data_IF_649173336901
#
_entry.id   IF_649173336901
#
_cell.length_a   1.000
_cell.length_b   1.000
_cell.length_c   1.000
_cell.angle_alpha   90.00
_cell.angle_beta   90.00
_cell.angle_gamma   90.00
#
_symmetry.space_group_name_H-M   'P 1'
#
loop_
_entity.id
_entity.type
_entity.pdbx_description
1 polymer ?
#
# COMPACT_ATOMS: atom_id res chain seq x y z
N UNK A 1 32.53 -82.63 -41.01
CA UNK A 1 31.30 -82.48 -40.40
C UNK A 1 30.86 -81.11 -40.77
N UNK A 2 29.44 -80.66 -40.44
CA UNK A 2 29.09 -79.05 -40.85
C UNK A 2 29.43 -78.67 -39.37
N UNK A 3 29.44 -76.97 -39.73
CA UNK A 3 30.37 -76.50 -38.43
C UNK A 3 29.23 -76.29 -37.56
N UNK A 4 27.70 -75.93 -38.01
CA UNK A 4 26.80 -75.76 -37.29
C UNK A 4 26.18 -77.07 -36.18
N UNK A 5 26.49 -77.98 -36.23
CA UNK A 5 26.63 -79.50 -35.63
C UNK A 5 27.80 -79.29 -34.23
N UNK A 6 28.98 -78.37 -34.80
CA UNK A 6 29.98 -78.72 -34.01
C UNK A 6 29.77 -77.56 -32.82
N UNK A 7 29.18 -76.78 -33.04
CA UNK A 7 28.26 -74.95 -32.28
C UNK A 7 27.76 -76.12 -31.15
N UNK A 8 26.87 -76.94 -31.73
CA UNK A 8 25.82 -77.33 -31.12
C UNK A 8 26.34 -78.06 -30.11
N UNK A 9 27.29 -78.91 -30.44
CA UNK A 9 27.85 -79.76 -29.83
C UNK A 9 28.80 -79.12 -28.75
N UNK A 10 29.68 -78.48 -29.15
CA UNK A 10 30.26 -77.23 -27.82
C UNK A 10 29.17 -76.51 -26.73
N UNK A 11 27.98 -76.19 -27.42
CA UNK A 11 26.86 -75.71 -26.56
C UNK A 11 26.20 -76.48 -25.37
N UNK A 12 26.57 -77.76 -25.95
CA UNK A 12 25.66 -78.76 -24.96
C UNK A 12 23.93 -79.11 -25.36
N UNK A 13 24.17 -78.72 -26.71
CA UNK A 13 22.68 -78.35 -27.39
C UNK A 13 22.96 -79.41 -28.08
N UNK A 14 23.48 -80.35 -28.60
CA UNK A 14 23.36 -81.71 -29.65
C UNK A 14 22.81 -82.41 -29.55
N UNK A 15 21.96 -83.35 -29.95
CA UNK A 15 21.69 -84.60 -30.03
C UNK A 15 21.69 -86.07 -29.78
N UNK A 16 21.89 -86.53 -29.12
CA UNK A 16 22.75 -87.71 -28.85
C UNK A 16 23.09 -88.74 -30.31
N UNK A 17 22.30 -88.38 -31.46
CA UNK A 17 22.85 -88.89 -32.72
C UNK A 17 23.45 -88.28 -33.39
N UNK A 18 23.62 -86.59 -33.02
CA UNK A 18 24.91 -86.07 -33.17
C UNK A 18 26.29 -85.81 -32.65
N UNK A 19 26.00 -86.50 -30.84
CA UNK A 19 27.38 -86.29 -30.37
C UNK A 19 28.18 -87.76 -30.89
N UNK A 20 27.38 -88.55 -31.02
CA UNK A 20 28.07 -90.01 -31.43
C UNK A 20 28.79 -89.68 -32.96
N UNK A 21 28.20 -89.13 -33.82
CA UNK A 21 28.55 -88.68 -35.21
C UNK A 21 29.72 -87.54 -34.56
N UNK A 22 29.81 -86.27 -33.63
CA UNK A 22 30.75 -85.48 -33.96
C UNK A 22 32.22 -86.71 -32.89
N UNK A 23 31.57 -87.64 -31.75
CA UNK A 23 33.10 -88.54 -31.58
C UNK A 23 33.48 -89.04 -32.63
N UNK A 24 32.77 -89.76 -33.45
CA UNK A 24 33.17 -90.94 -34.79
C UNK A 24 34.15 -90.03 -35.64
N UNK A 25 33.25 -89.02 -35.92
CA UNK A 25 34.53 -87.96 -36.16
C UNK A 25 35.98 -87.31 -35.56
N UNK A 26 36.13 -87.22 -34.76
CA UNK A 26 36.95 -86.83 -33.87
C UNK A 26 38.22 -88.14 -34.39
N UNK A 27 37.93 -89.16 -33.83
CA UNK A 27 38.00 -90.48 -33.99
C UNK A 27 39.03 -90.83 -34.93
N UNK A 28 38.37 -90.69 -36.54
CA UNK A 28 38.86 -90.40 -37.64
C UNK A 28 40.35 -89.53 -38.54
N UNK A 29 40.39 -88.62 -37.68
CA UNK A 29 41.71 -87.63 -37.90
C UNK A 29 42.30 -86.74 -37.06
N UNK A 30 42.97 -86.83 -36.29
CA UNK A 30 43.60 -86.09 -35.42
C UNK A 30 43.83 -84.61 -35.66
N UNK A 31 43.28 -84.15 -36.62
CA UNK A 31 43.14 -82.65 -37.34
C UNK A 31 41.88 -82.60 -37.07
N UNK A 32 41.03 -83.19 -36.66
CA UNK A 32 39.33 -82.67 -36.16
C UNK A 32 39.36 -82.14 -34.96
N UNK A 33 40.50 -82.49 -33.96
CA UNK A 33 40.38 -81.69 -32.59
C UNK A 33 40.63 -80.32 -33.34
N UNK A 34 41.76 -79.98 -33.81
CA UNK A 34 42.25 -78.52 -33.93
C UNK A 34 40.84 -77.61 -34.53
N UNK A 35 40.19 -78.12 -35.27
CA UNK A 35 38.98 -77.84 -35.72
C UNK A 35 37.96 -77.28 -34.62
N UNK A 36 37.74 -78.50 -33.80
CA UNK A 36 37.04 -78.05 -32.46
C UNK A 36 36.87 -77.37 -31.65
N UNK A 37 38.57 -77.10 -31.12
CA UNK A 37 39.10 -76.09 -30.81
C UNK A 37 38.81 -75.06 -30.97
N UNK A 38 38.99 -74.68 -32.62
CA UNK A 38 38.20 -73.17 -32.89
C UNK A 38 37.52 -72.96 -32.26
N UNK A 39 36.19 -73.77 -32.85
CA UNK A 39 34.75 -73.67 -32.48
C UNK A 39 34.65 -73.22 -30.87
N UNK A 40 35.37 -74.02 -30.22
CA UNK A 40 35.28 -73.90 -28.61
C UNK A 40 36.02 -72.97 -28.56
N UNK A 41 36.97 -71.87 -28.60
CA UNK A 41 37.17 -70.40 -28.82
C UNK A 41 36.46 -69.80 -29.03
N UNK A 42 35.50 -69.57 -30.56
CA UNK A 42 34.57 -68.96 -30.78
C UNK A 42 33.16 -68.59 -29.70
N UNK A 43 33.03 -69.75 -29.34
CA UNK A 43 31.57 -70.02 -28.57
C UNK A 43 32.46 -69.18 -26.73
N UNK A 44 33.49 -69.58 -26.44
CA UNK A 44 33.56 -69.38 -25.07
C UNK A 44 33.77 -67.87 -25.45
N UNK A 45 34.58 -66.57 -26.29
CA UNK A 45 34.60 -65.91 -26.54
C UNK A 45 33.62 -65.04 -26.40
N UNK A 46 32.36 -65.36 -27.33
CA UNK A 46 31.04 -64.89 -27.04
C UNK A 46 30.18 -65.24 -25.90
N UNK A 47 30.22 -66.05 -25.38
CA UNK A 47 29.43 -66.60 -23.95
C UNK A 47 30.75 -65.26 -23.16
N UNK A 48 31.88 -65.04 -23.22
CA UNK A 48 32.57 -63.85 -21.70
C UNK A 48 32.28 -62.77 -22.54
N UNK A 49 31.60 -62.40 -23.19
CA UNK A 49 31.30 -60.95 -24.31
C UNK A 49 29.97 -60.41 -23.16
N UNK A 50 29.34 -61.41 -23.11
CA UNK A 50 27.68 -61.18 -23.11
C UNK A 50 27.46 -60.29 -22.28
N UNK A 51 28.02 -61.22 -20.71
CA UNK A 51 27.91 -60.37 -19.50
C UNK A 51 28.50 -58.80 -19.28
N UNK A 52 29.32 -58.36 -20.35
CA UNK A 52 30.15 -56.95 -20.15
C UNK A 52 29.20 -56.24 -20.93
N UNK A 53 28.84 -56.52 -22.58
CA UNK A 53 27.85 -56.08 -22.48
C UNK A 53 26.71 -55.82 -22.02
N UNK A 54 26.02 -56.16 -21.45
CA UNK A 54 24.76 -56.04 -20.95
C UNK A 54 25.26 -54.74 -19.55
N UNK A 55 26.23 -55.26 -19.36
CA UNK A 55 25.94 -54.22 -18.07
C UNK A 55 26.50 -52.86 -18.83
N UNK A 56 27.71 -52.74 -19.67
CA UNK A 56 27.79 -51.65 -19.99
C UNK A 56 26.36 -50.90 -21.06
N UNK A 57 25.60 -51.49 -21.23
CA UNK A 57 24.24 -50.66 -21.97
C UNK A 57 23.36 -50.24 -20.95
N UNK A 58 23.39 -51.44 -19.97
CA UNK A 58 22.32 -50.85 -18.67
C UNK A 58 23.01 -49.40 -17.93
N UNK A 59 24.25 -49.51 -17.95
CA UNK A 59 25.08 -48.45 -17.42
C UNK A 59 24.66 -47.04 -17.44
N UNK A 60 24.89 -46.78 -18.92
CA UNK A 60 24.58 -45.79 -19.99
C UNK A 60 22.80 -45.66 -19.81
N UNK A 61 22.05 -46.90 -20.42
CA UNK A 61 20.65 -46.39 -19.98
C UNK A 61 19.96 -45.57 -18.71
N UNK A 62 20.90 -46.25 -17.68
CA UNK A 62 20.43 -45.52 -16.44
C UNK A 62 21.19 -44.09 -16.43
N UNK A 63 21.99 -43.63 -16.66
CA UNK A 63 22.57 -42.06 -16.74
C UNK A 63 21.93 -41.09 -17.53
N UNK A 64 21.54 -41.70 -19.05
CA UNK A 64 20.31 -40.72 -20.03
C UNK A 64 19.43 -40.57 -19.10
N UNK A 65 18.71 -41.66 -18.63
CA UNK A 65 17.14 -41.70 -17.58
C UNK A 65 17.44 -40.92 -16.59
N UNK A 66 18.33 -40.56 -15.58
CA UNK A 66 18.68 -39.73 -14.55
C UNK A 66 19.43 -38.29 -15.08
N UNK A 67 19.90 -38.21 -16.14
CA UNK A 67 19.95 -36.55 -16.82
C UNK A 67 18.88 -35.93 -16.99
N UNK A 68 17.59 -36.68 -17.90
CA UNK A 68 16.94 -36.35 -18.90
C UNK A 68 15.14 -36.00 -17.36
N UNK A 69 15.48 -37.26 -16.12
CA UNK A 69 14.02 -36.62 -15.43
C UNK A 69 14.65 -35.42 -14.46
N UNK A 70 15.88 -35.06 -14.49
CA UNK A 70 16.85 -33.94 -13.66
C UNK A 70 16.35 -32.21 -14.19
N UNK A 71 16.75 -32.92 -15.46
CA UNK A 71 16.29 -31.74 -16.34
C UNK A 71 14.76 -31.11 -16.75
N UNK A 72 14.03 -32.50 -16.45
CA UNK A 72 12.64 -32.18 -16.71
C UNK A 72 12.21 -31.75 -15.26
N UNK A 73 12.75 -32.05 -14.35
CA UNK A 73 12.64 -32.23 -12.76
C UNK A 73 12.64 -30.39 -12.54
N UNK A 74 14.24 -29.72 -13.06
CA UNK A 74 14.77 -28.46 -12.98
C UNK A 74 13.27 -27.65 -14.01
N UNK A 75 13.27 -28.01 -15.01
CA UNK A 75 12.26 -26.92 -16.17
C UNK A 75 10.53 -26.82 -15.35
N UNK A 76 10.22 -28.15 -14.68
CA UNK A 76 9.10 -28.31 -13.99
C UNK A 76 9.14 -27.33 -12.69
N UNK A 77 10.38 -27.22 -12.35
CA UNK A 77 10.61 -26.22 -10.59
C UNK A 77 10.61 -24.46 -11.40
N UNK A 78 11.19 -25.01 -12.06
CA UNK A 78 11.05 -22.83 -13.18
C UNK A 78 10.06 -22.65 -13.15
N UNK A 79 8.96 -23.57 -13.62
CA UNK A 79 7.88 -23.14 -13.91
C UNK A 79 6.97 -22.87 -12.73
N UNK A 80 7.21 -23.76 -11.94
CA UNK A 80 6.28 -23.57 -10.23
C UNK A 80 6.64 -22.55 -9.91
N UNK A 81 8.22 -21.85 -9.81
CA UNK A 81 8.41 -20.77 -9.11
C UNK A 81 8.61 -19.43 -10.22
N UNK A 82 8.26 -19.28 -11.99
CA UNK A 82 7.72 -18.49 -12.24
C UNK A 82 6.03 -18.38 -12.03
N UNK A 83 5.08 -19.33 -12.16
CA UNK A 83 3.94 -18.87 -11.33
C UNK A 83 3.78 -18.70 -10.47
N UNK A 84 4.62 -19.26 -9.70
CA UNK A 84 4.36 -18.48 -7.87
C UNK A 84 4.46 -17.05 -7.72
N UNK A 85 5.92 -16.83 -8.49
CA UNK A 85 6.32 -15.37 -8.62
C UNK A 85 5.01 -14.59 -9.53
N UNK A 86 4.69 -14.84 -10.37
CA UNK A 86 3.38 -14.00 -10.82
C UNK A 86 2.44 -14.14 -10.25
N UNK A 87 1.84 -15.26 -9.67
CA UNK A 87 0.84 -15.21 -8.82
C UNK A 87 1.17 -13.88 -7.81
N UNK A 88 2.31 -13.89 -6.84
CA UNK A 88 2.21 -13.43 -5.61
C UNK A 88 2.57 -11.82 -6.44
N UNK A 89 3.40 -11.22 -7.48
CA UNK A 89 3.60 -10.14 -8.21
C UNK A 89 1.83 -9.85 -8.24
N UNK A 90 1.48 -10.58 -9.11
CA UNK A 90 0.15 -10.04 -9.55
C UNK A 90 -0.95 -9.33 -7.91
N UNK A 91 -0.63 -10.58 -7.02
CA UNK A 91 -1.49 -10.40 -5.73
C UNK A 91 -1.46 -9.14 -5.81
N UNK A 92 0.02 -8.91 -5.18
CA UNK A 92 0.32 -7.70 -4.37
C UNK A 92 0.36 -6.46 -5.40
N UNK A 93 0.06 -6.47 -6.53
CA UNK A 93 -0.72 -5.49 -7.24
C UNK A 93 -1.38 -4.87 -7.42
N UNK A 94 -2.50 -6.14 -6.82
CA UNK A 94 -4.14 -5.81 -6.84
C UNK A 94 -4.32 -5.46 -5.59
N UNK A 95 -3.35 -5.53 -4.31
CA UNK A 95 -3.49 -5.21 -2.77
C UNK A 95 -3.45 -4.11 -3.05
N UNK A 96 -2.11 -3.32 -3.72
CA UNK A 96 -1.70 -1.98 -3.70
C UNK A 96 -2.78 -1.37 -4.66
N UNK A 97 -3.81 -1.44 -5.60
CA UNK A 97 -4.26 -0.90 -5.99
C UNK A 97 -5.80 -0.51 -5.30
N UNK A 98 -6.58 -1.62 -4.64
CA UNK A 98 -7.06 -1.61 -3.92
C UNK A 98 -7.30 -0.71 -2.91
N UNK A 99 -5.91 -0.96 -2.43
CA UNK A 99 -5.46 0.62 -1.40
C UNK A 99 -5.42 1.94 -1.90
N UNK A 100 -5.07 2.55 -2.99
CA UNK A 100 -5.79 3.14 -3.20
C UNK A 100 -6.73 4.28 -3.47
N UNK A 101 -7.66 3.23 -3.50
CA UNK A 101 -8.80 3.84 -3.85
C UNK A 101 -9.44 4.84 -2.53
N UNK A 102 -9.62 6.01 -2.76
CA UNK A 102 -9.89 6.89 -2.39
C UNK A 102 -11.27 6.80 -1.48
N UNK A 103 -11.66 7.08 -0.28
CA UNK A 103 -12.85 7.27 0.65
C UNK A 103 -12.68 9.06 0.66
N UNK A 104 -13.60 9.50 1.07
CA UNK A 104 -14.04 10.32 1.25
C UNK A 104 -15.04 10.99 2.28
N UNK A 105 -14.88 11.30 3.44
CA UNK A 105 -15.63 12.31 4.58
C UNK A 105 -15.89 13.66 4.75
N UNK A 106 -16.96 13.64 4.02
CA UNK A 106 -17.58 15.56 3.95
C UNK A 106 -18.33 15.80 5.49
N UNK A 107 -18.30 16.57 6.36
CA UNK A 107 -18.54 16.97 7.33
C UNK A 107 -19.76 18.28 7.38
N UNK A 108 -21.09 18.21 7.14
CA UNK A 108 -22.31 19.15 6.95
C UNK A 108 -21.53 20.16 7.63
N UNK A 109 -22.68 21.27 7.77
CA UNK A 109 -22.35 22.11 9.04
C UNK A 109 -23.36 22.00 9.84
N UNK A 110 -22.68 22.56 10.77
CA UNK A 110 -22.78 22.16 12.12
C UNK A 110 -22.76 20.57 13.31
N UNK A 111 -21.90 20.46 12.64
CA UNK A 111 -21.71 18.55 13.02
C UNK A 111 -19.98 19.20 12.74
N UNK A 112 -19.44 18.31 13.47
CA UNK A 112 -17.88 17.73 13.79
C UNK A 112 -17.55 16.07 13.49
N UNK A 113 -17.02 15.86 12.82
CA UNK A 113 -16.35 14.19 12.86
C UNK A 113 -15.09 14.05 13.22
N UNK A 114 -15.01 13.08 14.83
CA UNK A 114 -13.69 12.65 14.37
C UNK A 114 -13.10 11.37 13.95
N UNK A 115 -12.04 11.10 13.13
CA UNK A 115 -12.03 9.25 12.63
C UNK A 115 -10.40 9.02 12.89
N UNK A 116 -10.31 7.83 13.25
CA UNK A 116 -8.81 7.28 13.43
C UNK A 116 -8.79 6.38 11.92
N UNK A 117 -7.04 7.02 11.41
CA UNK A 117 -7.25 6.42 10.03
C UNK A 117 -6.60 4.80 9.97
N UNK A 118 -5.82 4.52 8.97
CA UNK A 118 -5.36 3.14 9.69
C UNK A 118 -4.13 3.04 10.38
N UNK A 119 -3.19 3.93 10.13
CA UNK A 119 -2.05 4.34 10.84
C UNK A 119 -1.69 4.53 11.74
N UNK A 120 -3.08 4.82 12.74
CA UNK A 120 -3.14 4.96 13.79
C UNK A 120 -3.44 6.99 13.88
N UNK A 121 -3.49 7.64 12.84
CA UNK A 121 -3.67 8.85 13.10
C UNK A 121 -4.95 9.37 13.81
N UNK A 122 -5.07 10.30 14.24
CA UNK A 122 -6.41 10.53 14.90
C UNK A 122 -6.21 11.68 13.67
N UNK A 123 -7.67 12.03 13.49
CA UNK A 123 -8.17 13.51 12.75
C UNK A 123 -9.33 13.43 13.32
N UNK A 124 -9.54 15.24 13.64
CA UNK A 124 -11.09 16.23 13.64
C UNK A 124 -11.07 16.65 13.05
N UNK A 125 -12.24 16.69 12.56
CA UNK A 125 -12.88 16.94 10.92
C UNK A 125 -14.14 18.39 11.36
N UNK A 126 -13.27 19.82 11.04
CA UNK A 126 -14.75 20.92 11.61
C UNK A 126 -15.67 20.90 10.49
N UNK A 127 -16.84 21.39 10.80
CA UNK A 127 -17.92 21.69 9.87
C UNK A 127 -17.55 22.31 8.45
N UNK A 128 -18.34 21.72 7.45
CA UNK A 128 -17.81 22.29 5.93
C UNK A 128 -16.83 21.47 5.77
N UNK A 129 -15.73 20.46 6.09
CA UNK A 129 -14.81 19.85 5.69
C UNK A 129 -14.81 18.78 5.20
N UNK A 130 -14.10 18.37 4.37
CA UNK A 130 -14.03 17.48 3.15
C UNK A 130 -12.45 16.80 2.81
N UNK A 131 -12.39 15.07 3.67
CA UNK A 131 -10.96 14.95 3.69
C UNK A 131 -11.22 13.55 3.05
N UNK A 132 -10.29 13.25 2.01
CA UNK A 132 -9.79 12.56 1.04
C UNK A 132 -8.48 11.57 1.41
N UNK A 133 -8.85 10.37 1.54
CA UNK A 133 -7.91 9.57 1.71
C UNK A 133 -7.88 8.22 1.40
N UNK A 134 -6.76 7.43 0.74
CA UNK A 134 -6.65 5.65 0.84
C UNK A 134 -7.32 5.11 1.63
N UNK A 135 -7.94 4.07 1.09
CA UNK A 135 -8.30 3.11 2.11
C UNK A 135 -7.07 2.26 2.86
N UNK A 136 -5.71 2.36 2.31
CA UNK A 136 -4.72 1.75 2.92
C UNK A 136 -3.32 2.55 2.28
N UNK A 137 -2.43 2.93 3.35
CA UNK A 137 -1.44 3.50 2.87
C UNK A 137 -0.04 2.75 2.59
N UNK A 138 -0.22 2.22 1.18
CA UNK A 138 0.80 1.11 0.61
C UNK A 138 1.87 2.07 -0.65
N UNK A 139 1.80 3.07 -0.38
CA UNK A 139 3.23 4.02 -0.50
C UNK A 139 4.43 4.49 0.02
N UNK A 140 5.16 4.87 -0.94
CA UNK A 140 6.48 5.23 -0.12
C UNK A 140 5.85 6.65 1.07
N UNK A 141 4.48 7.17 1.50
CA UNK A 141 4.12 8.61 1.77
C UNK A 141 2.45 8.27 2.00
N UNK A 142 2.56 8.61 3.63
CA UNK A 142 0.62 8.83 3.59
C UNK A 142 0.58 9.95 3.11
N UNK A 143 -0.07 10.07 1.96
CA UNK A 143 -1.15 11.00 1.64
C UNK A 143 -2.75 11.08 1.67
N UNK A 144 -2.99 12.31 2.37
CA UNK A 144 -4.28 13.20 1.88
C UNK A 144 -4.75 14.00 1.79
N UNK A 145 -6.01 14.19 1.38
CA UNK A 145 -6.06 15.78 0.80
C UNK A 145 -7.16 16.31 1.41
N UNK A 146 -7.35 17.60 1.70
CA UNK A 146 -8.30 18.10 2.59
C UNK A 146 -8.99 19.51 1.26
N UNK A 147 -10.07 19.82 2.07
CA UNK A 147 -10.72 20.98 2.00
C UNK A 147 -11.55 21.70 3.05
N UNK A 148 -11.12 22.93 3.42
CA UNK A 148 -11.95 23.20 5.03
C UNK A 148 -10.95 22.90 6.08
N UNK A 149 -11.46 22.72 7.69
CA UNK A 149 -10.47 22.89 7.98
C UNK A 149 -10.56 21.39 9.20
N UNK A 150 -9.41 20.82 9.41
CA UNK A 150 -8.88 20.16 9.95
C UNK A 150 -7.40 19.76 11.23
N UNK A 151 -7.97 19.24 12.27
CA UNK A 151 -6.56 19.03 13.29
C UNK A 151 -6.14 17.46 13.04
N UNK A 152 -5.16 17.47 13.36
CA UNK A 152 -4.22 16.07 12.86
C UNK A 152 -3.36 16.28 14.06
N UNK A 153 -3.11 14.53 14.77
CA UNK A 153 -2.43 14.00 15.47
C UNK A 153 -2.05 12.53 14.95
N UNK A 154 -0.50 12.96 14.00
CA UNK A 154 -0.07 12.01 13.23
C UNK A 154 0.92 11.08 14.23
N UNK A 155 1.02 9.78 13.91
CA UNK A 155 1.68 8.81 14.40
C UNK A 155 3.02 8.96 13.69
N UNK A 156 3.76 8.85 14.37
CA UNK A 156 5.52 9.21 13.97
C UNK A 156 5.66 7.76 13.48
N UNK A 157 6.31 8.18 11.98
CA UNK A 157 7.06 7.19 11.52
C UNK A 157 7.95 8.21 10.61
N UNK A 158 9.32 8.03 10.58
CA UNK A 158 10.27 8.49 9.89
C UNK A 158 10.41 8.03 8.11
N UNK A 159 9.89 6.94 8.01
CA UNK A 159 10.04 5.88 7.07
C UNK A 159 9.13 6.65 5.76
N UNK A 160 7.64 7.11 6.34
CA UNK A 160 6.79 7.08 5.49
C UNK A 160 5.58 8.34 5.44
N UNK A 161 6.35 9.69 5.11
CA UNK A 161 6.10 10.78 5.75
C UNK A 161 4.83 10.76 5.63
N UNK A 162 3.86 11.89 6.53
CA UNK A 162 2.37 11.82 6.12
C UNK A 162 2.34 13.34 5.62
N UNK A 163 1.64 13.47 4.47
CA UNK A 163 1.21 14.27 3.78
C UNK A 163 -0.11 15.16 3.58
N UNK A 164 -0.54 16.02 4.08
CA UNK A 164 -2.08 16.59 4.01
C UNK A 164 -1.62 17.59 2.11
N UNK A 165 -2.57 17.54 1.84
CA UNK A 165 -2.62 18.08 0.49
C UNK A 165 -3.59 18.95 0.49
N UNK A 166 -3.63 20.37 -0.02
CA UNK A 166 -4.17 21.31 0.21
C UNK A 166 -4.70 21.94 -1.64
N UNK A 167 -5.42 22.77 -1.51
CA UNK A 167 -5.58 23.78 -2.72
C UNK A 167 -4.17 24.61 -3.03
N UNK A 168 -3.61 25.29 -1.74
CA UNK A 168 -2.47 25.73 -1.90
C UNK A 168 -1.52 25.52 -1.83
N UNK A 169 -1.10 24.35 -1.06
CA UNK A 169 0.08 23.89 -0.36
C UNK A 169 0.56 22.12 0.07
N UNK A 170 1.31 21.65 0.13
CA UNK A 170 1.56 20.57 0.75
C UNK A 170 2.00 20.56 2.11
N UNK A 171 1.73 19.82 2.68
CA UNK A 171 2.23 19.98 4.26
C UNK A 171 2.37 18.27 5.01
N UNK A 172 3.87 18.50 5.03
CA UNK A 172 4.50 17.57 4.87
C UNK A 172 4.93 17.45 6.83
N UNK A 173 4.70 15.89 6.92
CA UNK A 173 5.26 15.57 8.59
C UNK A 173 5.52 14.54 8.91
N UNK A 174 6.33 13.95 9.78
CA UNK A 174 7.16 12.66 10.10
C UNK A 174 5.89 11.99 11.51
N UNK A 175 5.71 12.99 12.28
CA UNK A 175 4.82 12.85 13.45
C UNK A 175 5.02 13.99 14.35
N UNK A 176 3.71 14.38 14.42
CA UNK A 176 3.56 16.13 14.91
C UNK A 176 1.49 15.94 15.26
N UNK A 177 1.55 17.39 16.03
CA UNK A 177 0.14 18.17 16.24
C UNK A 177 0.25 19.51 15.50
N UNK A 178 -0.76 19.19 14.77
CA UNK A 178 -1.04 20.03 13.83
C UNK A 178 -2.49 20.85 13.34
N UNK A 179 -2.43 22.04 13.17
CA UNK A 179 -4.25 22.62 12.56
C UNK A 179 -4.18 22.93 11.01
N UNK A 180 -4.72 22.22 10.04
CA UNK A 180 -4.81 22.99 8.86
C UNK A 180 -6.20 23.61 8.34
N UNK A 181 -6.18 24.76 7.69
CA UNK A 181 -7.68 25.24 7.26
C UNK A 181 -6.96 25.42 6.17
N UNK A 182 -7.85 24.86 4.76
CA UNK A 182 -7.69 24.83 3.50
C UNK A 182 -8.63 25.48 2.74
N UNK A 183 -9.22 26.80 2.80
CA UNK A 183 -10.36 27.15 1.82
C UNK A 183 -10.41 27.73 0.25
N UNK A 184 -10.04 27.10 -0.71
CA UNK A 184 -10.53 27.67 -2.13
C UNK A 184 -11.44 28.87 -2.47
N UNK A 185 -12.34 28.88 -2.22
CA UNK A 185 -13.29 29.65 -2.37
C UNK A 185 -12.88 31.00 -1.97
N UNK A 186 -12.82 31.12 -0.74
CA UNK A 186 -12.10 32.00 0.31
C UNK A 186 -10.82 32.83 0.13
N UNK A 187 -9.87 32.14 -0.85
CA UNK A 187 -8.53 32.03 -0.71
C UNK A 187 -8.01 31.95 0.22
N UNK A 188 -8.27 31.10 1.41
CA UNK A 188 -7.84 30.93 3.03
C UNK A 188 -7.02 29.72 2.78
N UNK A 189 -5.68 29.99 3.18
CA UNK A 189 -4.91 28.82 3.85
C UNK A 189 -4.11 28.96 5.29
N UNK A 190 -3.87 28.17 5.92
CA UNK A 190 -3.27 28.48 7.17
C UNK A 190 -2.68 26.83 8.15
N UNK A 191 -1.34 27.14 8.23
CA UNK A 191 -0.88 25.70 9.10
C UNK A 191 -0.32 26.03 10.46
N UNK A 192 -0.68 25.63 11.58
CA UNK A 192 -0.20 26.01 12.66
C UNK A 192 -0.18 24.33 13.81
N UNK A 193 1.21 25.17 14.11
CA UNK A 193 2.11 23.84 14.74
C UNK A 193 1.84 23.78 16.20
N UNK A 194 1.40 22.54 16.51
CA UNK A 194 1.80 22.69 18.66
C UNK A 194 2.93 21.61 18.94
N UNK A 195 3.44 20.51 17.98
CA UNK A 195 4.40 19.61 18.40
C UNK A 195 4.66 18.86 17.27
N UNK A 196 6.22 18.94 16.85
CA UNK A 196 7.09 18.24 16.04
C UNK A 196 7.22 19.09 15.06
N UNK A 197 7.66 19.15 13.97
CA UNK A 197 7.81 19.74 12.76
C UNK A 197 6.87 19.81 11.75
N UNK A 198 6.94 20.77 11.24
CA UNK A 198 5.50 20.72 9.99
C UNK A 198 6.49 21.35 8.47
N UNK A 199 6.69 21.15 7.12
CA UNK A 199 7.33 21.40 6.28
C UNK A 199 5.69 22.04 5.23
N UNK A 200 6.18 23.11 5.07
CA UNK A 200 5.08 23.60 4.61
C UNK A 200 5.92 23.94 2.93
N UNK A 201 4.74 23.02 1.65
CA UNK A 201 6.02 23.56 0.61
C UNK A 201 4.78 24.20 -0.46
N UNK A 202 4.74 25.43 -1.39
CA UNK A 202 4.04 26.12 -1.97
C UNK A 202 3.54 25.47 -3.28
N UNK A 203 2.30 25.22 -3.20
CA UNK A 203 1.76 24.47 -5.01
C UNK A 203 1.26 25.49 -6.29
N UNK A 204 1.40 26.76 -5.02
CA UNK A 204 0.98 28.28 -5.87
C UNK A 204 2.39 29.17 -6.68
N UNK A 205 3.37 28.69 -5.68
CA UNK A 205 5.00 29.31 -6.19
C UNK A 205 5.64 28.29 -5.86
N UNK A 206 6.54 28.07 -7.11
CA UNK A 206 7.20 27.12 -7.39
C UNK A 206 8.38 26.92 -6.38
N UNK A 207 8.92 25.88 -5.55
CA UNK A 207 10.34 26.00 -4.55
C UNK A 207 10.07 27.21 -2.95
N UNK A 208 9.10 27.61 -3.13
CA UNK A 208 8.72 28.53 -2.15
C UNK A 208 8.09 27.16 -0.87
N UNK A 209 9.17 26.94 0.10
CA UNK A 209 8.80 26.50 1.40
C UNK A 209 9.26 26.87 2.58
N UNK A 210 8.50 26.71 3.40
CA UNK A 210 8.63 26.80 5.10
C UNK A 210 8.87 25.59 5.70
N UNK A 211 10.02 25.87 6.88
CA UNK A 211 10.02 24.92 8.17
C UNK A 211 9.08 25.55 9.38
N UNK A 212 8.33 24.87 9.81
CA UNK A 212 7.60 25.20 11.23
C UNK A 212 8.48 24.93 12.70
N UNK A 213 8.49 25.36 13.45
CA UNK A 213 8.54 25.06 14.77
C UNK A 213 7.21 25.05 16.02
N UNK A 214 7.44 24.33 17.04
CA UNK A 214 6.20 24.70 17.62
C UNK A 214 5.70 25.68 18.29
N UNK A 215 4.77 26.28 17.96
CA UNK A 215 3.54 27.95 18.37
C UNK A 215 3.90 28.76 17.12
N UNK A 216 4.42 27.85 15.75
CA UNK A 216 4.63 28.88 14.36
C UNK A 216 3.22 28.69 13.62
N UNK A 217 2.95 29.35 13.18
CA UNK A 217 1.97 29.12 11.70
C UNK A 217 1.99 29.51 10.45
N UNK A 218 2.22 28.94 9.97
CA UNK A 218 2.16 29.65 8.16
C UNK A 218 0.49 30.25 7.68
N UNK A 219 0.67 30.97 7.12
CA UNK A 219 -0.52 31.72 6.28
C UNK A 219 -0.36 31.92 4.93
N UNK A 220 -1.47 32.32 3.83
CA UNK A 220 -1.09 32.66 2.89
C UNK A 220 -1.47 34.31 2.36
N UNK A 221 -0.25 35.14 2.35
CA UNK A 221 -0.65 36.31 1.71
C UNK A 221 -0.49 36.92 0.17
N UNK A 222 -1.60 36.80 -0.78
CA UNK A 222 -1.81 36.66 -1.58
C UNK A 222 -1.39 35.13 -2.06
N UNK A 223 -0.46 34.94 -2.72
CA UNK A 223 0.04 33.40 -3.38
C UNK A 223 1.59 33.28 -2.33
N UNK A 224 1.94 34.08 -1.96
CA UNK A 224 3.17 33.87 -0.92
C UNK A 224 3.39 32.84 0.45
N UNK A 225 4.13 32.48 0.88
CA UNK A 225 4.00 31.63 2.69
C UNK A 225 4.24 32.82 3.76
N UNK A 226 3.84 33.18 4.46
CA UNK A 226 3.84 34.42 5.45
C UNK A 226 3.87 33.17 6.61
N UNK A 227 5.28 33.10 7.36
CA UNK A 227 5.64 32.79 8.69
C UNK A 227 4.90 34.16 9.87
N UNK A 228 3.93 33.13 11.00
CA UNK A 228 3.85 34.26 11.61
C UNK A 228 3.78 33.10 13.47
N UNK A 229 3.70 33.47 14.61
CA UNK A 229 3.45 32.99 15.57
C UNK A 229 2.50 32.58 15.97
N UNK A 230 1.88 31.91 16.54
CA UNK A 230 0.13 31.67 17.44
C UNK A 230 0.39 32.39 18.25
N UNK A 231 -0.57 33.45 18.40
CA UNK A 231 -0.86 34.45 19.35
C UNK A 231 -1.62 33.88 20.06
N UNK A 232 -2.70 32.95 19.92
CA UNK A 232 -3.49 32.48 20.95
C UNK A 232 -3.92 30.99 20.78
N UNK A 233 -3.67 30.24 21.35
CA UNK A 233 -4.50 28.46 20.80
C UNK A 233 -5.97 28.27 21.30
N UNK A 234 -6.62 29.14 21.82
CA UNK A 234 -7.79 29.68 21.73
C UNK A 234 -9.11 29.35 20.42
N UNK A 235 -8.28 29.93 19.21
CA UNK A 235 -8.97 29.74 17.93
C UNK A 235 -8.78 27.93 18.07
N UNK A 236 -8.33 27.29 18.43
CA UNK A 236 -7.98 25.32 18.21
C UNK A 236 -9.27 24.50 19.22
N UNK A 237 -9.67 25.07 20.09
CA UNK A 237 -10.41 24.80 20.95
C UNK A 237 -11.85 24.65 20.48
N UNK A 238 -12.17 24.26 18.99
CA UNK A 238 -13.07 24.21 18.53
C UNK A 238 -13.21 22.21 18.70
N UNK A 239 -12.32 21.89 18.40
CA UNK A 239 -12.03 20.63 18.55
C UNK A 239 -12.92 20.02 19.97
N UNK A 240 -12.73 20.77 20.92
CA UNK A 240 -13.64 20.55 22.47
C UNK A 240 -14.99 21.19 22.29
N UNK A 241 -15.60 21.98 21.08
CA UNK A 241 -16.46 22.47 21.12
C UNK A 241 -16.92 23.98 21.57
N UNK A 242 -15.60 24.36 21.64
CA UNK A 242 -15.40 26.20 22.04
C UNK A 242 -15.23 26.56 21.11
N UNK A 243 -15.80 27.73 21.17
CA UNK A 243 -16.03 28.99 20.12
C UNK A 243 -15.24 30.12 20.78
N UNK A 244 -14.08 30.03 20.72
CA UNK A 244 -13.08 31.65 20.57
C UNK A 244 -14.03 32.73 19.95
N UNK A 245 -14.37 34.39 20.84
CA UNK A 245 -14.77 35.10 20.59
C UNK A 245 -13.47 36.32 19.91
N UNK A 246 -12.26 36.00 20.24
CA UNK A 246 -10.97 36.75 20.48
C UNK A 246 -10.95 37.61 19.04
N UNK A 247 -10.59 38.91 19.20
CA UNK A 247 -10.14 39.93 18.47
C UNK A 247 -10.83 39.88 16.65
N UNK A 248 -12.04 39.12 16.47
CA UNK A 248 -13.05 38.44 15.38
C UNK A 248 -13.85 40.23 15.00
N UNK A 249 -13.79 40.56 14.00
CA UNK A 249 -14.88 41.16 13.45
C UNK A 249 -16.57 40.79 13.79
N UNK A 250 -17.65 41.65 13.86
CA UNK A 250 -18.94 40.83 14.16
C UNK A 250 -19.09 39.22 12.84
N UNK A 251 -19.29 40.18 12.15
CA UNK A 251 -18.95 39.19 10.52
C UNK A 251 -18.31 38.27 10.35
N UNK A 252 -16.63 38.27 10.74
CA UNK A 252 -15.87 37.03 10.55
C UNK A 252 -16.70 35.83 11.96
N UNK A 253 -17.25 36.51 13.27
CA UNK A 253 -17.89 35.61 14.22
C UNK A 253 -19.38 35.04 13.46
N UNK A 254 -20.22 35.66 12.72
CA UNK A 254 -21.15 35.38 12.05
C UNK A 254 -21.00 34.50 11.03
N UNK A 255 -19.73 34.71 10.36
CA UNK A 255 -19.89 33.42 9.28
C UNK A 255 -19.27 32.38 9.89
N UNK A 256 -18.24 32.02 11.17
CA UNK A 256 -17.87 31.05 11.97
C UNK A 256 -19.44 30.49 12.91
N UNK A 257 -20.20 31.35 12.90
CA UNK A 257 -21.70 30.81 13.60
C UNK A 257 -22.50 30.04 12.52
N UNK A 258 -22.62 30.60 11.84
CA UNK A 258 -22.77 29.64 10.40
C UNK A 258 -22.90 28.34 10.27
N UNK A 259 -21.51 28.36 9.86
CA UNK A 259 -20.78 26.96 9.72
C UNK A 259 -20.44 26.40 11.09
N UNK A 260 -20.40 26.50 12.26
CA UNK A 260 -20.57 25.90 13.42
C UNK A 260 -22.05 25.37 13.99
N UNK A 261 -23.07 26.09 13.66
CA UNK A 261 -24.38 25.78 13.99
C UNK A 261 -25.17 25.07 12.90
N UNK A 262 -25.07 25.53 11.89
CA UNK A 262 -25.42 25.03 10.66
C UNK A 262 -26.51 26.09 10.46
N UNK A 263 -26.55 26.90 10.04
CA UNK A 263 -27.86 28.09 9.75
C UNK A 263 -26.69 29.30 9.02
N UNK A 264 -27.80 29.65 8.48
CA UNK A 264 -27.43 31.23 7.56
C UNK A 264 -28.23 32.14 8.22
N UNK A 265 -26.95 33.05 8.43
CA UNK A 265 -26.97 34.26 8.96
C UNK A 265 -27.10 35.19 8.08
N UNK A 266 -28.36 36.30 7.74
CA UNK A 266 -28.25 37.68 6.94
C UNK A 266 -28.22 38.77 7.94
N UNK A 267 -26.88 39.62 7.77
CA UNK A 267 -26.47 40.93 8.12
C UNK A 267 -27.35 42.17 7.37
N UNK A 268 -28.40 42.59 7.71
CA UNK A 268 -28.74 43.98 7.31
C UNK A 268 -28.06 45.24 7.94
N UNK A 269 -27.57 45.43 8.75
CA UNK A 269 -26.70 46.22 9.43
C UNK A 269 -25.84 45.89 10.59
N UNK A 270 -24.80 46.01 10.14
CA UNK A 270 -23.15 45.12 10.72
C UNK A 270 -23.08 45.94 12.19
N UNK A 271 -23.25 45.74 13.48
CA UNK A 271 -23.00 46.14 14.34
C UNK A 271 -21.05 46.78 14.31
N UNK A 272 -20.70 48.16 14.92
CA UNK A 272 -19.52 48.62 14.40
C UNK A 272 -18.88 48.14 16.12
N UNK A 273 -18.32 46.45 16.15
CA UNK A 273 -18.01 46.24 18.04
C UNK A 273 -16.51 45.46 16.71
N UNK A 274 -15.74 45.34 17.79
CA UNK A 274 -14.73 44.05 17.95
C UNK A 274 -15.25 43.55 18.88
N UNK A 275 -15.39 41.88 19.14
CA UNK A 275 -15.41 41.44 19.95
C UNK A 275 -14.39 41.06 20.79
N UNK A 276 -14.42 41.23 22.14
CA UNK A 276 -13.01 41.22 22.97
C UNK A 276 -12.88 39.40 23.47
N UNK A 277 -12.17 39.57 24.43
CA UNK A 277 -12.42 37.90 24.87
C UNK A 277 -13.51 37.16 25.45
N UNK A 278 -13.57 35.75 24.47
CA UNK A 278 -14.68 35.31 25.37
C UNK A 278 -14.71 34.08 24.90
N UNK A 279 -15.55 33.21 25.45
CA UNK A 279 -15.60 31.74 25.20
C UNK A 279 -17.44 31.02 24.97
N UNK A 280 -17.44 30.27 23.92
CA UNK A 280 -18.67 29.66 23.87
C UNK A 280 -18.64 28.73 23.53
N UNK A 281 -19.79 27.83 24.57
CA UNK A 281 -19.93 26.64 23.71
C UNK A 281 -20.84 25.90 22.45
N UNK A 282 -20.17 25.36 21.74
CA UNK A 282 -21.19 24.90 20.77
C UNK A 282 -22.80 24.09 21.25
N UNK A 283 -22.70 23.87 22.66
CA UNK A 283 -23.47 23.09 23.01
C UNK A 283 -24.71 24.04 23.58
N UNK A 284 -24.30 24.84 23.81
CA UNK A 284 -25.21 25.95 24.11
C UNK A 284 -26.47 26.43 23.26
N UNK A 285 -25.97 26.12 21.71
CA UNK A 285 -27.17 26.27 20.83
C UNK A 285 -26.86 27.70 20.13
N UNK A 286 -27.35 27.96 18.89
CA UNK A 286 -27.29 29.36 18.16
C UNK A 286 -27.81 30.50 19.26
N UNK A 287 -28.73 30.60 19.75
CA UNK A 287 -30.08 31.68 20.04
C UNK A 287 -29.17 32.14 21.39
N UNK A 288 -28.54 30.85 22.48
CA UNK A 288 -27.95 31.40 23.83
C UNK A 288 -26.86 31.84 22.75
N UNK A 289 -25.61 31.75 22.27
CA UNK A 289 -24.74 32.63 21.33
C UNK A 289 -25.09 33.85 20.84
N UNK A 290 -26.02 33.95 20.68
CA UNK A 290 -26.51 35.32 19.97
C UNK A 290 -27.22 36.46 21.37
N UNK A 291 -27.45 36.10 21.98
CA UNK A 291 -27.78 36.27 23.38
C UNK A 291 -26.85 36.51 24.13
N UNK A 292 -25.84 35.72 24.03
CA UNK A 292 -24.47 36.44 25.20
C UNK A 292 -23.70 37.43 24.10
N UNK A 293 -23.85 37.38 22.81
CA UNK A 293 -23.59 38.34 21.64
C UNK A 293 -23.89 39.94 22.31
N UNK A 294 -25.31 39.70 22.31
CA UNK A 294 -26.31 41.11 22.99
C UNK A 294 -25.63 42.06 23.65
N UNK A 295 -25.75 41.29 24.78
CA UNK A 295 -24.79 41.84 26.00
C UNK A 295 -22.97 42.83 26.10
N UNK A 296 -23.04 42.51 24.56
CA UNK A 296 -21.57 43.59 23.92
C UNK A 296 -22.13 44.14 22.73
N UNK A 297 -23.23 43.75 22.11
CA UNK A 297 -22.87 44.47 21.13
C UNK A 297 -24.30 44.95 20.59
N UNK A 298 -25.15 46.42 19.96
CA UNK A 298 -26.58 46.49 20.21
C UNK A 298 -26.73 46.15 18.84
N UNK A 299 -27.56 44.84 18.78
CA UNK A 299 -28.46 44.54 17.59
C UNK A 299 -29.65 43.61 17.73
N UNK A 300 -30.28 43.47 16.94
CA UNK A 300 -31.91 42.56 17.04
C UNK A 300 -31.46 41.12 15.97
N UNK A 301 -32.43 40.19 16.68
CA UNK A 301 -32.01 39.13 15.32
C UNK A 301 -33.39 38.83 15.05
N UNK A 302 -33.89 37.88 14.07
CA UNK A 302 -35.26 37.71 14.14
C UNK A 302 -34.60 35.93 12.88
N UNK A 303 -35.34 35.22 13.81
CA UNK A 303 -35.20 33.39 13.61
C UNK A 303 -36.64 33.18 12.66
N UNK A 304 -36.04 32.51 11.28
CA UNK A 304 -36.90 31.54 10.25
C UNK A 304 -36.74 30.41 10.43
N UNK A 305 -37.30 29.50 11.72
CA UNK A 305 -36.88 28.57 11.89
C UNK A 305 -37.33 27.24 10.36
N UNK A 306 -38.12 27.96 9.48
CA UNK A 306 -38.54 27.19 8.25
C UNK A 306 -37.60 26.93 7.31
N UNK A 307 -36.44 27.84 7.38
CA UNK A 307 -35.32 28.42 6.28
C UNK A 307 -33.94 27.82 7.04
N UNK A 308 -33.97 27.87 8.74
CA UNK A 308 -32.69 27.56 9.26
C UNK A 308 -32.02 29.17 9.18
N UNK A 309 -32.94 30.22 9.03
CA UNK A 309 -31.92 31.56 8.61
C UNK A 309 -32.15 32.42 9.68
N UNK A 310 -31.10 32.70 10.66
CA UNK A 310 -31.49 34.56 11.51
C UNK A 310 -31.25 35.38 10.08
N UNK A 311 -31.43 36.39 10.46
CA UNK A 311 -31.55 37.98 10.31
C UNK A 311 -30.98 39.10 11.28
N UNK A 312 -29.91 39.49 11.42
CA UNK A 312 -29.29 40.34 12.09
C UNK A 312 -29.52 41.93 11.50
N UNK A 313 -30.51 42.77 12.56
CA UNK A 313 -30.80 44.07 12.31
C UNK A 313 -30.51 45.02 13.14
#
# INVERSE_FOLDING_TARGET
>A
MEKETLYRYVACQASPEEEEAVLTWLEADPAHESELAKVQRQHDLVALSAPVINELYAKDRRRRFGSVLRRWSAAAAAVVLLAFGGYYFHAARDFSRQGERLLSVSVPYGQRVSLTLQDGTSVWLNAGTTLRYPALFTGRERRVEIEGEARFEVVHDAKHPFIVRTYACDVEVLGTKFNVVAEEENGLFSTALFEGRVAVSSRLVPGERLVLEPDEMVTLEGKHLCLAQIDNDEEYLWTNGIISLTDQSFSELMHRFEKTFGVTIRIEREPSIRIGQGKIRQSVGIDNALQVLQRFADFEYEKDEQNNTITIR
#
